data_IF_878144229175
#
_entry.id   IF_878144229175
#
_cell.length_a   1.000
_cell.length_b   1.000
_cell.length_c   1.000
_cell.angle_alpha   90.00
_cell.angle_beta   90.00
_cell.angle_gamma   90.00
#
_symmetry.space_group_name_H-M   'P 1'
#
loop_
_entity.id
_entity.type
_entity.pdbx_description
1 polymer ?
#
# COMPACT_ATOMS: atom_id res chain seq x y z
N UNK A 1 -10.43 18.13 -2.63
CA UNK A 1 -10.60 16.58 -3.79
C UNK A 1 -12.02 16.33 -3.48
N UNK A 2 -12.56 16.40 -4.62
CA UNK A 2 -14.30 16.38 -4.86
C UNK A 2 -14.94 15.01 -5.37
N UNK A 3 -14.95 14.05 -5.40
CA UNK A 3 -15.14 13.19 -6.74
C UNK A 3 -16.80 12.42 -6.78
N UNK A 4 -16.96 12.83 -7.88
CA UNK A 4 -18.07 12.50 -8.32
C UNK A 4 -18.90 11.66 -9.93
N UNK A 5 -17.89 11.02 -9.49
CA UNK A 5 -18.84 9.59 -10.40
C UNK A 5 -17.97 8.56 -9.15
N UNK A 6 -18.17 7.26 -10.13
CA UNK A 6 -18.32 5.59 -8.79
C UNK A 6 -16.35 5.20 -9.73
N UNK A 7 -16.67 5.40 -10.77
CA UNK A 7 -14.72 5.40 -11.69
C UNK A 7 -13.92 6.52 -11.02
N UNK A 8 -14.05 7.41 -10.61
CA UNK A 8 -12.92 8.23 -9.68
C UNK A 8 -12.64 8.01 -8.45
N UNK A 9 -13.83 7.47 -8.15
CA UNK A 9 -13.51 6.67 -6.08
C UNK A 9 -13.15 5.67 -6.10
N UNK A 10 -12.76 4.31 -7.69
CA UNK A 10 -12.44 3.20 -8.10
C UNK A 10 -11.25 3.32 -8.11
N UNK A 11 -10.35 4.26 -8.98
CA UNK A 11 -9.07 4.97 -9.16
C UNK A 11 -8.87 5.40 -8.12
N UNK A 12 -9.42 6.59 -7.09
CA UNK A 12 -8.61 6.49 -6.29
C UNK A 12 -8.50 5.61 -4.46
N UNK A 13 -9.22 4.42 -4.75
CA UNK A 13 -9.16 3.47 -4.05
C UNK A 13 -8.03 2.37 -3.91
N UNK A 14 -7.88 2.39 -5.31
CA UNK A 14 -6.43 1.81 -6.70
C UNK A 14 -5.37 2.12 -6.00
N UNK A 15 -5.21 3.65 -5.85
CA UNK A 15 -4.05 4.21 -6.09
C UNK A 15 -3.87 4.41 -4.12
N UNK A 16 -4.77 3.97 -3.52
CA UNK A 16 -4.79 4.39 -2.39
C UNK A 16 -4.26 2.78 -1.92
N UNK A 17 -4.80 1.84 -2.49
CA UNK A 17 -4.27 0.71 -1.76
C UNK A 17 -2.50 0.46 -2.62
N UNK A 18 -2.06 0.81 -3.39
CA UNK A 18 -0.89 0.52 -4.39
C UNK A 18 0.14 1.35 -3.48
N UNK A 19 0.74 2.89 -3.02
CA UNK A 19 0.61 3.79 -2.28
C UNK A 19 0.92 3.10 -0.76
N UNK A 20 -0.17 2.38 -0.38
CA UNK A 20 -0.53 1.62 1.12
C UNK A 20 1.00 0.65 1.10
N UNK A 21 0.86 -0.07 0.28
CA UNK A 21 1.44 -1.58 -0.09
C UNK A 21 3.10 -1.44 -0.42
N UNK A 22 3.38 -0.41 -1.42
CA UNK A 22 4.20 -0.43 -1.89
C UNK A 22 5.46 1.01 -1.37
N UNK A 23 4.38 1.96 -0.93
CA UNK A 23 5.40 3.35 -0.58
C UNK A 23 5.43 3.78 0.82
N UNK A 24 4.46 3.53 1.31
CA UNK A 24 3.88 3.86 2.83
C UNK A 24 4.74 2.79 4.11
N UNK A 25 5.96 3.10 3.78
CA UNK A 25 6.91 2.89 5.14
C UNK A 25 6.04 2.79 6.63
N UNK A 26 6.05 1.56 7.32
CA UNK A 26 5.66 1.91 8.84
C UNK A 26 6.66 1.10 9.65
N UNK A 27 6.59 1.87 10.59
CA UNK A 27 7.70 1.92 12.02
C UNK A 27 7.49 0.46 12.65
N UNK A 28 6.61 -0.29 12.85
CA UNK A 28 6.17 -1.51 13.49
C UNK A 28 6.49 -2.68 12.44
N UNK A 29 6.89 -2.16 10.81
CA UNK A 29 6.72 -3.32 10.14
C UNK A 29 8.72 -3.19 10.01
N UNK A 30 9.45 -2.63 10.52
CA UNK A 30 11.07 -2.58 11.24
C UNK A 30 11.30 -1.43 9.80
N UNK A 31 10.28 -0.22 9.45
CA UNK A 31 10.68 0.36 8.57
C UNK A 31 10.23 0.24 6.81
N UNK A 32 9.71 -1.11 6.73
CA UNK A 32 9.39 -1.45 5.75
C UNK A 32 8.17 -1.68 5.25
N UNK A 33 8.08 -1.38 3.41
CA UNK A 33 6.64 -1.09 3.38
C UNK A 33 5.91 -2.99 3.73
N UNK A 34 4.59 -2.91 2.85
CA UNK A 34 3.63 -4.10 3.35
C UNK A 34 4.65 -5.04 2.53
N UNK A 35 5.05 -4.71 1.47
CA UNK A 35 5.11 -6.21 0.49
C UNK A 35 6.35 -6.04 0.78
N UNK A 36 7.42 -5.30 1.07
CA UNK A 36 9.02 -5.65 1.39
C UNK A 36 8.99 -6.23 2.80
N UNK A 37 7.84 -6.13 3.60
CA UNK A 37 7.71 -7.00 4.61
C UNK A 37 7.28 -8.37 4.72
N UNK A 38 6.65 -8.72 3.44
CA UNK A 38 6.30 -9.77 3.29
C UNK A 38 7.26 -10.94 2.40
N UNK A 39 7.93 -9.91 1.84
CA UNK A 39 8.98 -10.76 0.93
C UNK A 39 10.33 -11.25 1.82
N UNK A 40 10.34 -9.95 3.02
CA UNK A 40 11.28 -10.34 4.11
C UNK A 40 10.98 -11.23 5.40
N UNK A 41 9.55 -11.77 5.04
CA UNK A 41 9.48 -12.72 6.28
C UNK A 41 9.40 -14.31 5.08
N UNK A 42 8.95 -14.60 4.30
CA UNK A 42 9.28 -15.17 2.53
C UNK A 42 10.75 -15.51 2.63
N UNK A 43 11.88 -14.67 2.79
CA UNK A 43 13.23 -15.28 2.70
C UNK A 43 13.93 -15.84 4.07
N UNK A 44 13.03 -15.60 5.26
CA UNK A 44 13.54 -16.26 6.21
C UNK A 44 13.17 -17.56 6.59
N UNK A 45 11.69 -18.29 5.97
CA UNK A 45 11.05 -19.45 6.12
C UNK A 45 11.71 -19.91 4.84
#
# INVERSE_FOLDING_TARGET
MIIRTYEELEVLIRDYIEYYNNERYQWDLKKMTPVQYRNHLLMKN
#
